data_IF_351594169576
#
_entry.id   IF_351594169576
#
_cell.length_a   1.000
_cell.length_b   1.000
_cell.length_c   1.000
_cell.angle_alpha   90.00
_cell.angle_beta   90.00
_cell.angle_gamma   90.00
#
_symmetry.space_group_name_H-M   'P 1'
#
loop_
_entity.id
_entity.type
_entity.pdbx_description
1 polymer ?
#
# COMPACT_ATOMS: atom_id res chain seq x y z
N UNK A 1 -2.42 -25.78 -5.82
CA UNK A 1 -1.09 -24.77 -5.70
C UNK A 1 0.05 -25.55 -5.99
N UNK A 2 1.02 -25.14 -6.50
CA UNK A 2 2.21 -26.68 -6.30
C UNK A 2 3.68 -25.36 -6.55
N UNK A 3 4.26 -25.65 -5.34
CA UNK A 3 5.70 -25.01 -5.43
C UNK A 3 6.89 -25.74 -5.32
N UNK A 4 8.18 -25.19 -5.38
CA UNK A 4 9.11 -26.29 -5.93
C UNK A 4 10.42 -25.59 -5.83
N UNK A 5 11.46 -25.65 -5.11
CA UNK A 5 12.37 -24.95 -5.16
C UNK A 5 13.87 -25.61 -5.21
N UNK A 6 14.69 -25.54 -6.38
CA UNK A 6 15.92 -25.78 -6.94
C UNK A 6 17.54 -25.24 -6.80
N UNK A 7 18.22 -25.73 -5.87
CA UNK A 7 19.09 -24.61 -5.24
C UNK A 7 20.44 -25.48 -5.86
N UNK A 8 21.42 -24.61 -6.60
CA UNK A 8 22.63 -24.68 -7.90
C UNK A 8 23.70 -23.88 -6.89
N UNK A 9 24.45 -24.26 -5.85
CA UNK A 9 25.30 -23.51 -5.27
C UNK A 9 24.87 -22.08 -4.91
N UNK A 10 25.17 -21.36 -5.26
CA UNK A 10 24.78 -19.88 -4.70
C UNK A 10 23.65 -19.33 -5.46
N UNK A 11 23.11 -20.09 -6.32
CA UNK A 11 21.76 -19.93 -7.39
C UNK A 11 21.09 -20.87 -6.52
N UNK A 12 19.82 -20.35 -6.40
CA UNK A 12 18.25 -20.71 -6.01
C UNK A 12 17.25 -20.29 -6.89
N UNK A 13 16.15 -21.21 -7.62
CA UNK A 13 15.43 -20.98 -8.42
C UNK A 13 14.23 -21.75 -7.81
N UNK A 14 12.98 -20.67 -7.84
CA UNK A 14 12.02 -21.26 -7.04
C UNK A 14 10.79 -20.63 -7.80
N UNK A 15 10.38 -22.09 -8.60
CA UNK A 15 8.90 -21.99 -9.28
C UNK A 15 7.52 -22.12 -8.61
N UNK A 16 6.94 -21.67 -9.02
CA UNK A 16 5.41 -21.77 -8.46
C UNK A 16 3.90 -21.91 -9.69
N UNK A 17 3.24 -22.55 -9.58
CA UNK A 17 2.14 -22.93 -10.12
C UNK A 17 1.46 -22.53 -8.81
N UNK A 18 0.17 -21.96 -9.33
CA UNK A 18 -1.25 -21.85 -8.83
C UNK A 18 -2.79 -21.98 -9.93
N UNK A 19 -3.76 -22.56 -9.78
CA UNK A 19 -4.81 -23.08 -10.50
C UNK A 19 -6.09 -22.32 -9.62
N UNK A 20 -6.86 -21.14 -9.87
CA UNK A 20 -8.32 -21.34 -9.14
C UNK A 20 -9.57 -20.93 -9.75
N UNK A 21 -10.42 -21.19 -9.62
CA UNK A 21 -11.62 -21.77 -10.27
C UNK A 21 -12.84 -21.10 -9.39
N UNK A 22 -13.10 -19.99 -9.80
CA UNK A 22 -14.53 -18.58 -9.38
C UNK A 22 -15.69 -19.78 -9.50
N UNK A 23 -16.53 -19.37 -9.20
CA UNK A 23 -17.99 -19.66 -9.02
C UNK A 23 -19.16 -17.95 -8.42
N UNK A 24 -19.22 -17.13 -9.41
CA UNK A 24 -19.81 -15.76 -9.29
C UNK A 24 -20.98 -16.42 -9.66
N UNK A 25 -22.10 -15.66 -8.23
CA UNK A 25 -23.69 -16.15 -8.15
C UNK A 25 -24.09 -14.99 -7.70
N UNK A 26 -24.84 -14.49 -8.12
CA UNK A 26 -25.85 -12.60 -7.41
C UNK A 26 -27.19 -13.22 -7.75
N UNK A 27 -27.88 -12.74 -6.64
CA UNK A 27 -29.01 -12.83 -6.54
C UNK A 27 -29.67 -11.25 -6.17
N UNK A 28 -30.51 -10.03 -6.82
CA UNK A 28 -30.84 -9.14 -6.55
C UNK A 28 -32.67 -9.21 -5.97
N UNK A 29 -32.10 -8.76 -4.87
CA UNK A 29 -33.71 -9.33 -3.84
C UNK A 29 -34.30 -8.08 -3.81
N UNK A 30 -33.93 -7.13 -4.50
CA UNK A 30 -34.67 -5.32 -5.49
C UNK A 30 -35.55 -5.75 -5.98
N UNK A 31 -35.49 -6.90 -7.59
CA UNK A 31 -36.17 -7.61 -8.33
C UNK A 31 -37.49 -8.22 -7.81
N UNK A 32 -38.77 -8.35 -8.26
CA UNK A 32 -39.90 -8.35 -8.03
C UNK A 32 -39.98 -10.08 -8.25
N UNK A 33 -38.93 -9.96 -9.79
CA UNK A 33 -38.73 -11.76 -10.31
C UNK A 33 -37.48 -12.14 -9.72
N UNK A 34 -37.81 -13.66 -9.16
CA UNK A 34 -36.65 -14.50 -9.22
C UNK A 34 -35.40 -14.52 -10.51
N UNK A 35 -34.15 -14.00 -10.53
CA UNK A 35 -33.40 -14.19 -11.36
C UNK A 35 -31.77 -14.75 -10.85
N UNK A 36 -31.54 -15.84 -10.61
CA UNK A 36 -30.48 -15.91 -10.04
C UNK A 36 -29.57 -16.01 -11.05
N UNK A 37 -28.16 -15.10 -11.34
CA UNK A 37 -27.13 -14.86 -12.19
C UNK A 37 -26.22 -15.44 -12.05
N UNK A 38 -25.28 -15.96 -12.33
CA UNK A 38 -24.27 -17.01 -12.34
C UNK A 38 -23.11 -16.90 -13.38
N UNK A 39 -22.00 -17.00 -13.02
CA UNK A 39 -20.64 -17.43 -13.68
C UNK A 39 -19.48 -17.84 -13.09
N UNK A 40 -18.38 -18.70 -14.02
CA UNK A 40 -17.44 -19.00 -13.66
C UNK A 40 -16.41 -18.51 -14.65
N UNK A 41 -15.00 -18.93 -14.01
CA UNK A 41 -14.08 -18.46 -14.50
C UNK A 41 -12.75 -18.95 -13.83
N UNK A 42 -11.74 -19.92 -14.59
CA UNK A 42 -10.74 -20.04 -13.99
C UNK A 42 -9.58 -19.23 -14.80
N UNK A 43 -8.23 -19.25 -13.84
CA UNK A 43 -7.31 -18.56 -13.87
C UNK A 43 -5.99 -19.53 -13.28
N UNK A 44 -4.61 -19.11 -14.09
CA UNK A 44 -3.05 -19.91 -13.85
C UNK A 44 -2.89 -18.86 -13.80
N UNK A 45 -1.69 -19.34 -12.38
CA UNK A 45 -0.90 -17.91 -11.60
C UNK A 45 0.30 -18.40 -11.89
N UNK A 46 1.75 -18.67 -12.38
CA UNK A 46 2.73 -18.95 -12.70
C UNK A 46 3.55 -17.88 -11.53
N UNK A 47 4.52 -18.58 -11.21
CA UNK A 47 5.14 -17.35 -10.48
C UNK A 47 7.19 -18.41 -10.58
N UNK A 48 7.85 -17.28 -11.30
CA UNK A 48 9.12 -17.41 -10.78
C UNK A 48 10.24 -16.79 -10.01
N UNK A 49 11.00 -17.62 -9.31
CA UNK A 49 11.69 -16.04 -8.60
C UNK A 49 13.27 -16.93 -8.81
N UNK A 50 14.10 -15.49 -8.56
CA UNK A 50 15.58 -16.59 -8.84
C UNK A 50 16.66 -15.63 -7.52
N UNK A 51 16.80 -16.24 -6.87
CA UNK A 51 18.24 -15.90 -5.73
C UNK A 51 19.18 -15.55 -5.49
N UNK A 52 20.24 -15.15 -5.56
CA UNK A 52 21.67 -14.90 -5.55
C UNK A 52 22.53 -14.97 -4.66
N UNK A 53 22.78 -15.68 -3.95
CA UNK A 53 24.08 -15.63 -2.80
C UNK A 53 25.48 -14.85 -3.44
N UNK A 54 25.51 -13.33 -3.74
CA UNK A 54 26.91 -12.98 -3.65
C UNK A 54 27.90 -13.32 -2.85
N UNK A 55 27.12 -12.99 -1.23
CA UNK A 55 27.88 -13.27 -0.44
C UNK A 55 27.45 -13.68 1.00
N UNK A 56 27.68 -13.78 2.32
CA UNK A 56 27.30 -14.68 3.17
C UNK A 56 26.01 -13.24 3.60
N UNK A 57 26.10 -12.53 3.14
CA UNK A 57 25.85 -10.92 3.56
C UNK A 57 25.62 -10.37 2.86
N UNK A 58 24.63 -10.95 1.28
CA UNK A 58 24.32 -10.03 0.55
C UNK A 58 23.82 -11.29 -0.74
N UNK A 59 22.09 -11.08 -0.94
CA UNK A 59 21.29 -11.83 -1.81
C UNK A 59 21.21 -10.61 -2.58
N UNK A 60 21.19 -11.26 -3.90
CA UNK A 60 20.28 -10.71 -4.98
C UNK A 60 19.20 -11.42 -5.23
N UNK A 61 17.88 -10.94 -5.78
CA UNK A 61 16.91 -11.32 -6.21
C UNK A 61 15.74 -10.78 -7.74
N UNK A 62 15.29 -11.58 -8.08
CA UNK A 62 14.71 -11.70 -9.44
C UNK A 62 13.64 -12.13 -9.36
N UNK A 63 12.61 -11.73 -8.59
CA UNK A 63 10.78 -12.42 -8.88
C UNK A 63 10.14 -11.90 -10.02
N UNK A 64 9.62 -12.94 -10.03
CA UNK A 64 8.07 -12.33 -10.99
C UNK A 64 6.95 -13.38 -10.76
N UNK A 65 6.23 -13.03 -11.51
CA UNK A 65 5.08 -13.62 -11.27
C UNK A 65 3.40 -12.79 -11.45
N UNK A 66 2.25 -13.55 -11.73
CA UNK A 66 0.76 -13.38 -12.06
C UNK A 66 0.34 -13.15 -11.02
N UNK A 67 -0.71 -12.21 -10.49
CA UNK A 67 -1.44 -12.13 -9.71
C UNK A 67 -2.99 -12.24 -10.44
N UNK A 68 -4.13 -11.69 -9.80
CA UNK A 68 -4.82 -11.34 -10.63
C UNK A 68 -6.30 -10.41 -9.44
N UNK A 69 -7.03 -9.68 -9.59
CA UNK A 69 -8.42 -9.88 -8.42
C UNK A 69 -9.50 -9.88 -9.11
N UNK A 70 -10.65 -10.51 -8.17
CA UNK A 70 -11.57 -10.76 -9.48
C UNK A 70 -12.92 -9.20 -9.11
N UNK A 71 -13.66 -8.59 -9.49
CA UNK A 71 -14.82 -7.78 -10.18
C UNK A 71 -15.71 -8.24 -9.39
N UNK A 72 -16.42 -6.96 -9.02
CA UNK A 72 -17.58 -7.23 -7.69
C UNK A 72 -18.88 -8.34 -8.60
N UNK A 73 -19.41 -9.26 -8.00
CA UNK A 73 -20.16 -10.36 -8.57
C UNK A 73 -21.48 -9.43 -9.18
N UNK A 74 -21.72 -8.14 -8.98
CA UNK A 74 -23.16 -7.83 -9.69
C UNK A 74 -22.43 -7.49 -11.30
N UNK A 75 -21.24 -6.80 -11.38
CA UNK A 75 -20.37 -6.56 -12.71
C UNK A 75 -20.41 -7.71 -13.93
N UNK A 76 -19.73 -8.41 -12.17
CA UNK A 76 -19.12 -10.24 -13.25
C UNK A 76 -20.68 -10.67 -13.89
N UNK A 77 -21.52 -10.61 -13.29
CA UNK A 77 -22.49 -11.66 -13.84
C UNK A 77 -23.69 -10.83 -14.75
N UNK A 78 -23.18 -9.54 -15.28
CA UNK A 78 -23.67 -8.86 -16.02
C UNK A 78 -23.21 -9.03 -17.67
N UNK A 79 -21.99 -9.56 -17.19
CA UNK A 79 -20.69 -9.83 -18.04
C UNK A 79 -20.05 -8.26 -19.17
N UNK A 80 -20.23 -7.18 -18.26
CA UNK A 80 -20.00 -5.89 -18.32
C UNK A 80 -18.59 -5.62 -18.45
N UNK A 81 -17.73 -6.74 -17.49
CA UNK A 81 -15.90 -6.38 -17.34
C UNK A 81 -15.87 -7.45 -17.44
N UNK A 82 -14.30 -7.67 -17.36
CA UNK A 82 -13.19 -8.87 -17.45
C UNK A 82 -13.45 -9.46 -15.82
N UNK A 83 -13.81 -10.78 -15.63
CA UNK A 83 -13.84 -11.44 -14.12
C UNK A 83 -12.76 -11.49 -13.35
N UNK A 84 -11.63 -11.70 -13.99
CA UNK A 84 -10.22 -11.97 -13.31
C UNK A 84 -9.35 -11.40 -14.00
N UNK A 85 -9.54 -9.48 -13.78
CA UNK A 85 -8.12 -9.11 -14.44
C UNK A 85 -7.23 -9.60 -13.87
N UNK A 86 -5.96 -9.55 -14.59
CA UNK A 86 -4.33 -9.99 -13.99
C UNK A 86 -3.67 -9.18 -13.83
N UNK A 87 -2.98 -8.97 -13.10
CA UNK A 87 -1.39 -8.30 -12.31
C UNK A 87 0.12 -8.79 -12.64
N UNK A 88 0.36 -8.25 -13.57
CA UNK A 88 2.40 -9.06 -14.05
C UNK A 88 3.45 -8.48 -12.72
N UNK A 89 3.85 -8.97 -12.20
CA UNK A 89 4.65 -8.18 -11.22
C UNK A 89 6.21 -8.55 -11.82
N UNK A 90 6.70 -7.87 -11.53
CA UNK A 90 8.13 -8.19 -11.57
C UNK A 90 9.06 -7.43 -10.43
N UNK A 91 10.10 -7.89 -10.20
CA UNK A 91 10.83 -7.12 -8.73
C UNK A 91 12.31 -7.43 -9.07
N UNK A 92 13.38 -6.45 -9.46
CA UNK A 92 14.58 -6.71 -8.98
C UNK A 92 15.45 -6.26 -7.97
N UNK A 93 15.99 -6.91 -7.01
CA UNK A 93 16.28 -6.58 -5.67
C UNK A 93 17.22 -6.82 -4.84
N UNK A 94 18.17 -6.49 -4.08
CA UNK A 94 18.77 -6.64 -3.05
C UNK A 94 18.49 -6.96 -1.42
N UNK A 95 19.06 -7.86 -0.72
CA UNK A 95 18.72 -7.64 0.63
C UNK A 95 20.56 -8.06 1.07
N UNK A 96 21.22 -6.92 1.85
CA UNK A 96 22.34 -6.42 2.30
C UNK A 96 22.15 -6.42 3.97
N UNK A 97 23.59 -7.73 4.02
CA UNK A 97 24.09 -6.39 5.73
C UNK A 97 25.23 -6.47 5.74
N UNK A 98 25.55 -5.21 5.82
CA UNK A 98 26.98 -4.45 5.18
C UNK A 98 27.98 -4.78 6.68
N UNK A 99 27.03 -4.74 8.05
CA UNK A 99 27.78 -4.68 9.28
C UNK A 99 26.07 -5.28 10.33
N UNK A 100 26.95 -5.82 11.58
CA UNK A 100 26.06 -6.84 12.56
C UNK A 100 24.85 -5.94 12.47
N UNK A 101 23.99 -6.54 12.62
CA UNK A 101 22.21 -5.90 12.90
C UNK A 101 21.81 -4.87 12.26
N UNK A 102 22.61 -4.29 10.86
CA UNK A 102 22.24 -3.43 10.29
C UNK A 102 21.73 -4.80 8.72
N UNK A 103 20.73 -4.14 8.29
CA UNK A 103 20.02 -4.79 7.17
C UNK A 103 19.51 -3.40 6.47
N UNK A 104 19.78 -3.67 4.72
CA UNK A 104 18.97 -2.99 3.71
C UNK A 104 18.48 -4.09 3.06
N UNK A 105 17.07 -3.46 2.80
CA UNK A 105 16.48 -4.39 1.49
C UNK A 105 16.07 -3.03 0.62
N UNK A 106 16.69 -3.29 -0.96
CA UNK A 106 15.85 -2.44 -2.01
C UNK A 106 15.30 -3.11 -3.13
N UNK A 107 14.80 -2.75 -3.95
CA UNK A 107 14.18 -3.44 -5.21
C UNK A 107 13.36 -2.53 -6.19
N UNK A 108 14.01 -2.92 -7.35
CA UNK A 108 13.71 -1.65 -8.34
C UNK A 108 12.16 -2.73 -8.90
N UNK A 109 10.98 -2.13 -8.90
CA UNK A 109 9.69 -3.35 -9.28
C UNK A 109 9.06 -2.11 -10.35
N UNK A 110 8.29 -3.32 -11.40
CA UNK A 110 7.38 -3.14 -11.98
C UNK A 110 6.15 -3.82 -12.17
N UNK A 111 4.85 -3.08 -12.29
CA UNK A 111 3.61 -3.97 -11.78
C UNK A 111 2.63 -3.02 -13.20
N UNK A 112 2.29 -4.14 -14.04
CA UNK A 112 1.25 -4.03 -14.80
C UNK A 112 -0.28 -4.65 -14.42
N UNK A 113 -0.73 -3.70 -14.58
CA UNK A 113 -2.74 -4.08 -14.47
C UNK A 113 -3.63 -4.15 -15.75
N UNK A 114 -4.11 -5.55 -15.86
CA UNK A 114 -4.98 -5.23 -17.28
C UNK A 114 -6.69 -4.74 -16.48
N UNK A 115 -6.74 -4.47 -15.52
CA UNK A 115 -7.66 -3.48 -14.88
C UNK A 115 -7.33 -2.77 -13.79
N UNK A 116 -7.72 -1.62 -13.92
CA UNK A 116 -7.49 -0.60 -12.26
C UNK A 116 -8.86 -0.31 -11.86
N UNK A 117 -8.70 -0.01 -10.50
CA UNK A 117 -9.69 0.73 -9.86
C UNK A 117 -9.58 1.69 -9.19
N UNK A 118 -11.05 2.37 -9.71
CA UNK A 118 -10.55 4.29 -9.42
C UNK A 118 -12.20 3.92 -8.27
N UNK A 119 -11.60 4.72 -7.63
CA UNK A 119 -12.57 5.46 -6.45
C UNK A 119 -13.45 6.47 -7.14
N UNK A 120 -14.90 6.40 -7.37
CA UNK A 120 -15.78 7.89 -7.48
C UNK A 120 -15.98 8.24 -5.89
N UNK A 121 -15.57 9.60 -6.05
CA UNK A 121 -16.06 10.33 -4.11
C UNK A 121 -17.89 10.31 -4.21
N UNK A 122 -18.27 11.13 -5.37
CA UNK A 122 -19.57 11.04 -5.04
C UNK A 122 -20.81 10.06 -5.00
N UNK A 123 -20.09 9.39 -6.20
CA UNK A 123 -21.16 8.00 -6.32
C UNK A 123 -20.34 6.61 -4.88
N UNK A 124 -19.20 7.14 -4.48
CA UNK A 124 -19.07 6.12 -2.79
C UNK A 124 -18.70 4.83 -3.56
N UNK A 125 -18.38 4.60 -4.71
CA UNK A 125 -18.21 3.46 -5.67
C UNK A 125 -16.60 2.99 -6.04
N UNK A 126 -16.45 2.18 -6.52
CA UNK A 126 -14.84 1.99 -6.85
C UNK A 126 -15.24 1.28 -8.52
N UNK A 127 -15.16 1.77 -9.64
CA UNK A 127 -15.11 1.59 -10.94
C UNK A 127 -14.39 0.81 -11.53
N UNK A 128 -13.84 -0.26 -12.16
CA UNK A 128 -13.25 -0.87 -13.48
C UNK A 128 -12.99 0.45 -13.92
N UNK A 129 -11.63 0.48 -14.15
CA UNK A 129 -11.08 1.65 -15.28
C UNK A 129 -9.60 0.78 -15.82
N UNK A 130 -9.01 1.11 -16.74
CA UNK A 130 -8.12 0.82 -17.69
C UNK A 130 -6.92 0.22 -17.60
N UNK A 131 -6.19 -0.45 -18.31
CA UNK A 131 -4.95 -0.52 -18.03
C UNK A 131 -3.79 0.20 -17.20
N UNK A 132 -3.34 -0.23 -16.20
CA UNK A 132 -2.37 0.81 -15.89
C UNK A 132 -0.95 0.11 -15.41
N UNK A 133 -0.51 0.87 -15.41
CA UNK A 133 1.10 0.39 -15.13
C UNK A 133 1.50 1.41 -13.80
N UNK A 134 2.98 0.97 -13.22
CA UNK A 134 3.55 1.27 -12.26
C UNK A 134 4.89 0.89 -12.02
N UNK A 135 6.02 1.86 -11.63
CA UNK A 135 7.26 1.27 -11.83
C UNK A 135 7.80 1.92 -10.57
N UNK A 136 8.62 1.77 -9.94
CA UNK A 136 9.24 2.44 -8.83
C UNK A 136 10.58 1.69 -8.51
N UNK A 137 11.09 2.18 -6.99
CA UNK A 137 11.93 2.18 -6.36
C UNK A 137 12.13 2.49 -4.35
N UNK A 138 11.65 0.93 -4.31
CA UNK A 138 11.65 0.41 -2.45
C UNK A 138 13.20 0.27 -1.85
N UNK A 139 13.30 1.33 -1.03
CA UNK A 139 14.06 1.31 -0.30
C UNK A 139 13.69 0.96 1.47
N UNK A 140 14.64 0.02 2.31
CA UNK A 140 13.98 -0.23 3.27
C UNK A 140 15.56 -0.11 4.13
N UNK A 141 15.71 0.17 5.65
CA UNK A 141 16.52 -0.05 6.39
C UNK A 141 15.99 -1.02 8.07
N UNK A 142 16.86 -1.41 8.49
CA UNK A 142 16.34 -1.63 9.66
C UNK A 142 17.82 -1.90 10.63
N UNK A 143 18.00 -1.63 11.70
CA UNK A 143 19.21 -0.82 12.08
C UNK A 143 19.24 -1.56 13.58
N UNK A 144 19.36 -2.17 14.64
CA UNK A 144 19.93 -2.02 15.78
C UNK A 144 21.27 -0.89 16.23
N UNK A 145 20.93 0.46 16.60
CA UNK A 145 22.09 0.87 16.58
C UNK A 145 23.25 0.24 17.67
N UNK A 146 22.52 0.41 19.02
CA UNK A 146 23.10 -0.63 20.18
C UNK A 146 21.50 -1.30 20.84
N UNK A 147 22.25 -1.45 22.42
CA UNK A 147 21.44 -2.86 22.92
C UNK A 147 19.71 -2.21 22.95
N UNK A 148 19.35 -0.44 22.98
CA UNK A 148 18.32 -0.06 23.44
C UNK A 148 17.72 0.53 22.51
N UNK A 149 18.06 1.28 21.14
CA UNK A 149 17.72 1.42 20.20
C UNK A 149 17.92 0.79 18.70
N UNK A 150 17.08 1.28 18.28
CA UNK A 150 16.47 0.58 17.38
C UNK A 150 15.92 1.46 15.86
N UNK A 151 16.23 1.74 14.85
CA UNK A 151 15.87 2.50 13.70
C UNK A 151 15.39 1.65 12.82
N UNK A 152 14.31 2.48 11.76
CA UNK A 152 13.61 1.45 10.78
C UNK A 152 13.07 2.72 10.15
N UNK A 153 13.21 2.12 8.71
CA UNK A 153 12.75 3.46 7.78
C UNK A 153 12.11 2.85 6.28
N UNK A 154 11.45 3.19 5.59
CA UNK A 154 11.29 2.17 4.53
C UNK A 154 10.63 3.57 3.56
N UNK A 155 11.13 3.78 2.36
CA UNK A 155 10.98 4.64 1.25
C UNK A 155 10.19 4.11 -0.09
N UNK A 156 9.55 4.61 -0.31
CA UNK A 156 9.39 4.38 -1.74
C UNK A 156 9.04 5.27 -3.11
N UNK A 157 9.78 5.55 -4.11
CA UNK A 157 9.41 6.32 -5.37
C UNK A 157 8.39 5.24 -6.28
N UNK A 158 7.55 5.84 -6.67
CA UNK A 158 6.61 4.92 -8.02
C UNK A 158 6.34 6.43 -8.79
N UNK A 159 6.32 5.91 -10.16
CA UNK A 159 5.74 5.86 -11.03
C UNK A 159 4.25 5.30 -11.58
N UNK A 160 2.99 6.24 -11.69
CA UNK A 160 2.05 5.26 -12.02
C UNK A 160 0.98 5.77 -13.32
N UNK A 161 1.11 5.57 -14.10
CA UNK A 161 0.23 5.73 -15.39
C UNK A 161 -1.21 4.44 -15.65
N UNK A 162 -2.28 5.59 -16.68
CA UNK A 162 -2.90 4.98 -17.32
C UNK A 162 -2.28 4.56 -18.46
N UNK A 163 -2.76 3.27 -19.14
CA UNK A 163 -1.84 3.47 -20.50
C UNK A 163 -2.80 3.09 -21.57
N UNK A 164 -4.53 3.22 -21.58
CA UNK A 164 -5.04 3.58 -22.50
C UNK A 164 -6.07 5.12 -22.80
N UNK A 165 -5.26 5.98 -21.47
CA UNK A 165 -5.99 7.39 -21.37
C UNK A 165 -5.00 8.04 -22.45
N UNK A 166 -5.49 9.23 -22.91
CA UNK A 166 -4.31 10.06 -23.60
C UNK A 166 -3.51 11.10 -22.75
N UNK A 167 -2.12 10.83 -23.61
CA UNK A 167 -0.88 11.70 -22.94
C UNK A 167 -1.63 13.37 -22.28
N UNK A 168 -1.39 13.36 -20.87
CA UNK A 168 -1.16 14.51 -20.23
C UNK A 168 -2.54 14.00 -19.53
N UNK A 169 -3.84 13.38 -19.35
CA UNK A 169 -4.69 12.57 -18.87
C UNK A 169 -4.26 11.44 -17.86
N UNK A 170 -3.02 11.04 -18.21
CA UNK A 170 -2.92 9.69 -17.70
C UNK A 170 -2.21 9.26 -16.05
N UNK A 171 -2.62 10.21 -15.75
CA UNK A 171 -2.30 10.04 -14.12
C UNK A 171 -2.95 9.30 -13.46
N UNK A 172 -2.70 8.41 -12.26
CA UNK A 172 -3.71 7.57 -11.67
C UNK A 172 -4.07 8.69 -10.51
N UNK A 173 -5.34 8.99 -10.60
CA UNK A 173 -5.72 9.36 -9.03
C UNK A 173 -5.10 8.74 -7.95
N UNK A 174 -4.67 10.11 -7.14
CA UNK A 174 -4.41 9.04 -5.43
C UNK A 174 -2.92 8.42 -5.30
N UNK A 175 -2.33 8.33 -6.66
CA UNK A 175 -1.43 7.22 -6.55
C UNK A 175 -0.47 7.61 -5.75
N UNK A 176 0.29 7.64 -4.65
CA UNK A 176 1.40 7.88 -4.45
C UNK A 176 2.66 8.18 -5.09
N UNK A 177 3.06 9.09 -5.08
CA UNK A 177 4.65 9.00 -6.35
C UNK A 177 5.49 9.01 -5.12
N UNK A 178 5.62 9.74 -3.87
CA UNK A 178 6.98 9.78 -2.89
C UNK A 178 5.70 9.24 -1.67
N UNK A 179 6.03 7.74 -0.96
CA UNK A 179 6.12 7.60 0.08
C UNK A 179 7.39 7.76 1.21
N UNK A 180 7.31 8.05 2.42
CA UNK A 180 8.38 7.29 3.37
C UNK A 180 7.81 7.15 4.88
N UNK A 181 8.13 6.54 5.68
CA UNK A 181 7.97 6.14 6.94
C UNK A 181 9.18 5.84 8.07
N UNK A 182 9.21 5.88 8.89
CA UNK A 182 10.61 5.64 10.05
C UNK A 182 10.40 5.80 11.00
N UNK A 183 11.18 5.32 11.57
CA UNK A 183 11.46 6.06 13.57
C UNK A 183 12.05 4.97 14.28
N UNK A 184 12.61 5.70 15.45
CA UNK A 184 13.20 5.36 16.58
C UNK A 184 12.37 4.60 17.09
N UNK A 185 12.92 3.45 18.16
CA UNK A 185 12.18 2.71 19.23
C UNK A 185 13.17 2.33 20.37
N UNK A 186 12.74 2.93 21.20
CA UNK A 186 13.43 2.44 22.55
C UNK A 186 13.27 1.52 23.24
N UNK A 187 13.81 0.92 23.25
CA UNK A 187 13.33 -0.81 24.47
C UNK A 187 14.79 -1.03 25.01
N UNK A 188 14.46 -2.09 26.55
CA UNK A 188 15.98 -1.59 27.31
C UNK A 188 16.35 -0.76 27.85
N UNK A 189 15.70 0.44 28.13
CA UNK A 189 16.95 1.85 28.31
C UNK A 189 15.90 1.57 30.10
N UNK A 190 16.87 0.96 30.76
CA UNK A 190 16.13 0.74 32.12
C UNK A 190 15.07 0.61 32.39
N UNK A 191 14.11 1.75 32.90
CA UNK A 191 12.62 1.79 32.85
C UNK A 191 11.91 2.33 32.05
N UNK A 192 12.75 2.87 30.79
CA UNK A 192 11.87 3.44 29.79
C UNK A 192 11.84 2.56 28.42
N UNK A 193 11.34 2.75 27.89
CA UNK A 193 10.54 1.95 26.66
C UNK A 193 10.22 3.20 25.67
N UNK A 194 9.81 3.53 24.36
CA UNK A 194 9.22 4.38 23.82
C UNK A 194 9.61 4.01 22.06
N UNK A 195 9.02 5.04 21.52
CA UNK A 195 9.46 5.54 20.31
C UNK A 195 8.92 6.97 19.68
N UNK A 196 9.50 7.25 18.43
CA UNK A 196 9.13 8.86 17.72
C UNK A 196 8.88 7.58 16.34
N UNK A 197 7.68 7.51 15.27
CA UNK A 197 7.03 7.59 14.15
C UNK A 197 6.80 8.43 13.54
N UNK A 198 7.11 8.67 12.25
CA UNK A 198 7.09 9.71 11.22
C UNK A 198 6.81 9.11 10.33
N UNK A 199 5.72 9.76 9.30
CA UNK A 199 5.46 9.16 7.99
C UNK A 199 4.99 10.56 7.28
N UNK A 200 5.47 10.49 5.73
CA UNK A 200 5.62 11.06 4.80
C UNK A 200 4.71 10.77 3.77
N UNK A 201 4.00 11.86 3.01
CA UNK A 201 3.15 11.39 1.69
C UNK A 201 3.70 12.74 0.94
N UNK A 202 4.02 12.65 -0.41
CA UNK A 202 4.04 13.68 -1.08
C UNK A 202 2.80 14.00 -1.54
N UNK A 203 2.51 15.46 -2.31
CA UNK A 203 1.81 15.60 -3.32
C UNK A 203 1.62 14.78 -4.40
N UNK A 204 0.36 14.64 -4.58
CA UNK A 204 0.20 14.01 -6.08
C UNK A 204 -1.39 14.32 -6.96
N UNK A 205 -1.65 13.88 -7.91
CA UNK A 205 -2.87 14.09 -8.76
C UNK A 205 -3.83 13.45 -8.16
N UNK A 206 -5.05 14.51 -7.56
CA UNK A 206 -6.30 14.13 -7.50
C UNK A 206 -7.30 13.84 -8.73
N UNK A 207 -6.38 14.09 -9.97
CA UNK A 207 -7.53 13.64 -11.16
C UNK A 207 -6.52 13.30 -12.14
N UNK A 208 -6.75 13.03 -13.61
CA UNK A 208 -6.35 12.14 -14.40
C UNK A 208 -5.43 13.18 -15.42
N UNK A 209 -5.62 14.45 -15.32
CA UNK A 209 -4.70 15.75 -15.73
C UNK A 209 -4.22 16.11 -14.85
N UNK A 210 -4.08 15.92 -13.36
CA UNK A 210 -3.15 16.70 -12.27
C UNK A 210 -3.87 18.47 -12.47
N UNK A 211 -4.68 18.33 -12.94
CA UNK A 211 -5.17 20.08 -12.56
C UNK A 211 -5.82 19.99 -11.27
N UNK A 212 -6.06 18.91 -10.65
CA UNK A 212 -6.17 19.01 -9.07
C UNK A 212 -5.40 18.33 -8.36
N UNK A 213 -4.76 18.64 -7.27
CA UNK A 213 -3.64 18.12 -6.64
C UNK A 213 -4.19 17.87 -4.79
N UNK A 214 -4.25 16.42 -4.69
CA UNK A 214 -3.79 16.23 -3.35
C UNK A 214 -2.75 16.43 -2.34
N UNK A 215 -2.60 17.64 -1.84
CA UNK A 215 -1.95 17.92 -0.41
C UNK A 215 -1.22 16.68 0.02
N UNK A 216 0.34 17.04 -0.11
CA UNK A 216 0.84 16.07 0.84
C UNK A 216 1.24 16.28 2.91
N UNK A 217 1.41 15.32 3.32
CA UNK A 217 1.91 15.78 4.50
C UNK A 217 3.18 15.20 4.64
N UNK A 218 3.71 15.83 6.58
CA UNK A 218 4.38 14.77 7.25
C UNK A 218 3.96 14.87 8.64
N UNK A 219 3.74 14.02 9.03
CA UNK A 219 3.00 13.68 10.67
C UNK A 219 3.98 12.92 11.55
N UNK A 220 4.31 13.09 12.69
CA UNK A 220 5.13 12.25 13.57
C UNK A 220 4.31 12.46 14.84
N UNK A 221 4.23 11.04 14.84
CA UNK A 221 3.56 10.67 16.74
C UNK A 221 4.77 10.04 17.56
N UNK A 222 4.81 9.76 18.75
CA UNK A 222 5.42 9.75 19.86
C UNK A 222 4.49 8.84 21.03
N UNK A 223 5.14 8.32 21.44
CA UNK A 223 5.39 7.34 22.48
C UNK A 223 6.10 7.11 23.73
N UNK A 224 6.22 7.21 24.80
CA UNK A 224 7.01 6.88 26.29
C UNK A 224 6.49 6.17 27.13
N UNK A 225 6.97 5.18 27.75
CA UNK A 225 6.22 4.04 29.13
C UNK A 225 7.54 4.22 30.00
N UNK A 226 6.69 3.77 31.00
CA UNK A 226 7.91 3.84 32.32
C UNK A 226 7.45 3.13 33.17
N UNK A 227 8.09 1.80 33.63
CA UNK A 227 8.09 0.94 34.56
C UNK A 227 8.34 1.07 35.65
N UNK A 228 7.42 0.75 36.55
CA UNK A 228 7.37 0.95 38.08
C UNK A 228 6.92 -0.22 38.71
N UNK A 229 7.99 -1.91 38.80
CA UNK A 229 7.24 -2.45 38.85
C UNK A 229 6.27 -3.34 38.35
N UNK A 230 5.58 -4.13 38.58
CA UNK A 230 4.14 -4.40 37.66
C UNK A 230 3.64 -3.70 37.04
N UNK A 231 3.25 -2.00 37.46
CA UNK A 231 2.52 -1.09 36.86
C UNK A 231 3.69 -0.55 35.89
N UNK A 232 2.81 -0.36 34.28
CA UNK A 232 3.70 0.52 33.59
C UNK A 232 2.48 1.29 33.24
N UNK A 233 2.93 2.83 33.12
CA UNK A 233 2.90 4.70 32.90
C UNK A 233 2.99 4.68 31.29
N UNK A 234 2.19 5.06 30.24
CA UNK A 234 2.36 5.42 29.36
C UNK A 234 1.73 6.16 28.79
N UNK A 235 2.36 6.99 28.26
CA UNK A 235 1.85 8.53 27.21
C UNK A 235 2.26 8.59 26.05
N UNK A 236 0.91 8.52 24.42
CA UNK A 236 0.69 8.65 23.26
C UNK A 236 0.49 10.17 23.18
N UNK A 237 1.32 10.67 22.14
CA UNK A 237 1.25 11.47 21.45
C UNK A 237 0.44 11.29 19.88
N UNK A 238 -0.02 11.74 19.61
CA UNK A 238 -0.36 11.44 18.45
C UNK A 238 -0.47 12.92 17.42
N UNK A 239 0.03 13.63 16.47
CA UNK A 239 0.51 14.35 15.63
C UNK A 239 1.38 15.33 16.39
N UNK A 240 1.97 15.02 17.22
CA UNK A 240 3.18 16.14 18.06
C UNK A 240 3.62 17.26 17.70
N UNK A 241 3.59 17.78 15.89
CA UNK A 241 3.88 18.78 15.71
C UNK A 241 2.28 20.26 15.49
N UNK A 242 1.37 19.12 16.15
CA UNK A 242 -0.05 19.79 15.45
C UNK A 242 -0.09 20.16 14.12
N UNK A 243 0.65 19.14 13.26
CA UNK A 243 0.22 19.95 11.88
C UNK A 243 -0.94 19.72 11.46
N UNK A 244 -1.60 20.54 10.36
CA UNK A 244 -2.84 20.76 9.96
C UNK A 244 -2.67 19.78 8.50
N UNK A 245 -3.29 18.84 7.82
CA UNK A 245 -3.57 17.69 6.88
C UNK A 245 -4.78 17.68 6.75
N UNK A 246 -4.75 17.25 5.39
CA UNK A 246 -5.83 16.17 4.68
C UNK A 246 -6.04 14.90 5.20
N UNK A 247 -6.40 13.92 5.75
CA UNK A 247 -6.33 12.49 5.49
C UNK A 247 -6.53 11.62 4.57
N UNK A 248 -8.19 12.37 4.31
CA UNK A 248 -8.55 11.57 2.83
C UNK A 248 -8.99 12.50 1.97
N UNK A 249 -8.10 12.60 0.65
CA UNK A 249 -8.46 13.61 0.40
C UNK A 249 -9.31 12.56 -1.36
N UNK A 250 -10.11 13.68 -2.12
CA UNK A 250 -10.79 13.32 -3.28
C UNK A 250 -10.66 14.23 -4.12
N UNK A 251 -11.16 14.26 -5.33
CA UNK A 251 -11.64 15.48 -6.31
C UNK A 251 -13.53 15.14 -6.67
N UNK A 252 -13.52 15.70 -6.71
CA UNK A 252 -15.43 15.32 -6.30
C UNK A 252 -16.28 16.57 -6.77
N UNK A 253 -17.27 16.81 -7.81
CA UNK A 253 -17.98 17.62 -7.95
C UNK A 253 -19.06 17.42 -7.41
N UNK A 254 -19.38 19.25 -7.07
CA UNK A 254 -19.72 19.49 -5.61
C UNK A 254 -20.76 20.79 -6.23
N UNK A 255 -21.96 21.30 -5.82
CA UNK A 255 -22.23 22.47 -6.20
C UNK A 255 -23.15 23.29 -4.27
N UNK A 256 -22.14 24.12 -4.05
CA UNK A 256 -23.00 24.84 -2.85
C UNK A 256 -24.18 25.85 -3.35
N UNK A 257 -24.57 26.18 -2.08
CA UNK A 257 -26.46 26.41 -2.78
C UNK A 257 -26.39 27.77 -3.24
N UNK A 258 -24.83 28.84 -3.26
CA UNK A 258 -24.75 30.14 -3.20
C UNK A 258 -23.91 29.92 -4.89
N UNK A 259 -23.83 28.59 -5.30
CA UNK A 259 -22.88 28.29 -6.44
C UNK A 259 -23.74 27.96 -8.25
N UNK A 260 -23.48 28.88 -8.98
CA UNK A 260 -24.32 29.38 -10.10
C UNK A 260 -23.92 27.64 -10.92
N UNK A 261 -22.59 27.46 -10.95
CA UNK A 261 -22.52 25.89 -11.69
C UNK A 261 -21.47 25.53 -10.39
N UNK A 262 -21.55 23.82 -10.83
CA UNK A 262 -20.72 22.69 -9.82
C UNK A 262 -19.80 23.28 -9.68
N UNK A 263 -18.61 22.69 -9.07
CA UNK A 263 -17.48 22.68 -9.02
C UNK A 263 -16.81 21.78 -8.55
N UNK A 264 -15.22 21.33 -9.59
CA UNK A 264 -14.96 20.40 -8.69
C UNK A 264 -12.99 20.25 -7.92
N UNK A 265 -13.88 19.88 -6.94
CA UNK A 265 -12.47 20.10 -5.77
C UNK A 265 -12.55 19.16 -4.84
N UNK A 266 -11.28 19.62 -4.09
CA UNK A 266 -10.34 18.43 -2.88
C UNK A 266 -11.97 18.38 -1.97
N UNK A 267 -12.46 17.57 -1.88
CA UNK A 267 -13.03 17.13 -0.32
C UNK A 267 -12.30 16.18 0.80
N UNK A 268 -12.25 15.98 1.84
CA UNK A 268 -11.15 16.11 2.70
C UNK A 268 -11.89 15.44 4.10
N UNK A 269 -11.51 14.47 4.55
CA UNK A 269 -11.32 14.54 6.27
C UNK A 269 -10.05 15.01 6.68
N UNK A 270 -10.31 15.66 7.92
CA UNK A 270 -9.07 16.43 8.28
C UNK A 270 -8.42 15.51 9.37
N UNK A 271 -6.59 15.12 9.25
CA UNK A 271 -5.99 15.01 10.25
C UNK A 271 -6.08 15.07 11.22
N UNK A 272 -5.97 13.78 12.30
CA UNK A 272 -6.31 14.24 13.58
C UNK A 272 -4.93 15.57 14.13
N UNK A 273 -5.99 16.19 15.51
CA UNK A 273 -5.38 17.13 15.46
C UNK A 273 -4.33 16.74 16.71
N UNK A 274 -3.37 17.54 17.29
CA UNK A 274 -2.76 17.37 18.41
C UNK A 274 -3.47 16.57 19.64
N UNK A 275 -3.27 15.15 19.66
CA UNK A 275 -4.01 14.18 20.74
C UNK A 275 -3.03 13.59 21.59
N UNK A 276 -3.35 13.71 22.91
CA UNK A 276 -2.56 12.65 24.19
C UNK A 276 -3.48 11.98 24.75
N UNK A 277 -2.66 10.93 25.47
CA UNK A 277 -3.29 9.55 25.50
C UNK A 277 -2.69 9.39 26.69
N UNK A 278 -2.78 9.38 28.01
CA UNK A 278 -2.52 7.98 28.99
C UNK A 278 -2.95 6.89 29.33
N UNK A 279 -2.35 6.17 29.92
CA UNK A 279 -2.84 4.36 30.34
C UNK A 279 -2.12 4.61 31.25
N UNK A 280 -2.13 3.45 32.54
CA UNK A 280 -1.55 2.71 33.13
C UNK A 280 -2.17 0.92 32.99
N UNK A 281 -1.24 0.41 33.29
CA UNK A 281 -1.11 -1.12 32.73
C UNK A 281 -0.04 -1.59 33.61
N UNK A 282 -1.34 -3.11 34.75
CA UNK A 282 -0.51 -3.82 35.54
C UNK A 282 -0.50 -5.37 35.08
N UNK A 283 0.54 -5.73 35.70
CA UNK A 283 1.30 -7.26 35.09
C UNK A 283 1.34 -7.85 35.95
N UNK A 284 0.72 -9.28 36.07
CA UNK A 284 0.94 -10.27 37.38
C UNK A 284 1.62 -11.52 36.78
#
# INVERSE_FOLDING_TARGET
FFNTEFEFGKLKVAPALRVDHFKFIYKDELQDTYSLQSQSKSIISPKLNFYYDVEDNMQLFLKSGIGFHSNDARVVVQQTRDILPKAYGTDLGLVWKPVPKLVFNSALWYLFLEQEFVYVGDEGIVEPSGKTERFGLDLGMRYQINDWLYLDTDATVTRARSLDAPSGEDYIPLAPDVTLTGGLSVTNLGRFSGGLRTRYLSDRPANEDNSIVAEGYVVTDFNINYKMGDVTLGLVVENLFDVAWNETQFATESRLQNESQSVEEIHFTPGVPFFVRASVRYTF
#
